data_IF_540798777420
#
_entry.id   IF_540798777420
#
_cell.length_a   1.000
_cell.length_b   1.000
_cell.length_c   1.000
_cell.angle_alpha   90.00
_cell.angle_beta   90.00
_cell.angle_gamma   90.00
#
_symmetry.space_group_name_H-M   'P 1'
#
loop_
_entity.id
_entity.type
_entity.pdbx_description
1 polymer ?
#
# COMPACT_ATOMS: atom_id res chain seq x y z
N UNK A 1 35.88 70.05 -24.83
CA UNK A 1 37.27 69.68 -23.84
C UNK A 1 36.35 69.02 -22.98
N UNK A 2 37.47 67.94 -22.47
CA UNK A 2 37.17 66.88 -21.61
C UNK A 2 36.49 66.60 -20.18
N UNK A 3 36.01 65.50 -19.88
CA UNK A 3 35.88 65.01 -18.61
C UNK A 3 34.69 64.06 -18.41
N UNK A 4 35.18 62.58 -18.77
CA UNK A 4 35.11 61.42 -18.50
C UNK A 4 34.30 61.36 -16.66
N UNK A 5 33.11 60.74 -16.66
CA UNK A 5 32.62 59.59 -15.43
C UNK A 5 32.85 58.27 -15.99
N UNK A 6 33.65 58.14 -14.96
CA UNK A 6 34.18 56.49 -14.42
C UNK A 6 32.62 55.45 -14.94
N UNK A 7 32.66 54.32 -15.52
CA UNK A 7 31.95 53.75 -15.22
C UNK A 7 32.24 52.66 -14.07
N UNK A 8 31.48 52.37 -13.30
CA UNK A 8 31.43 51.45 -12.34
C UNK A 8 30.39 49.91 -12.79
N UNK A 9 31.71 49.20 -13.05
CA UNK A 9 30.93 48.02 -13.26
C UNK A 9 30.97 46.73 -12.28
N UNK A 10 29.53 47.04 -11.95
CA UNK A 10 29.11 46.35 -10.86
C UNK A 10 28.75 44.89 -11.48
N UNK A 11 29.74 44.14 -11.37
CA UNK A 11 29.75 42.53 -11.05
C UNK A 11 28.93 41.51 -10.65
N UNK A 12 27.93 41.53 -10.58
CA UNK A 12 26.33 40.47 -10.14
C UNK A 12 27.12 39.30 -10.51
N UNK A 13 27.94 38.70 -9.62
CA UNK A 13 27.75 37.29 -9.81
C UNK A 13 26.81 36.59 -9.35
N UNK A 14 25.92 36.57 -10.00
CA UNK A 14 24.73 35.74 -9.75
C UNK A 14 25.01 34.41 -9.72
N UNK A 15 25.12 34.06 -8.49
CA UNK A 15 25.42 32.14 -7.99
C UNK A 15 24.04 31.90 -8.40
N UNK A 16 23.75 31.42 -9.53
CA UNK A 16 22.84 30.06 -9.51
C UNK A 16 22.72 29.43 -8.88
N UNK A 17 21.94 29.57 -7.70
CA UNK A 17 21.75 28.74 -7.02
C UNK A 17 20.87 27.10 -7.69
N UNK A 18 21.67 26.10 -8.48
CA UNK A 18 20.86 24.91 -8.74
C UNK A 18 20.46 24.97 -7.64
N UNK A 19 18.82 24.14 -7.63
CA UNK A 19 18.61 24.03 -7.10
C UNK A 19 19.22 22.41 -7.11
N UNK A 20 20.01 21.83 -5.68
CA UNK A 20 20.16 20.62 -5.57
C UNK A 20 18.98 20.01 -5.75
N UNK A 21 18.54 19.34 -6.90
CA UNK A 21 17.34 17.73 -7.01
C UNK A 21 18.46 17.07 -5.84
N UNK A 22 17.67 16.83 -4.71
CA UNK A 22 18.10 16.11 -3.91
C UNK A 22 18.18 14.28 -4.48
N UNK A 23 19.27 14.23 -5.01
CA UNK A 23 19.80 12.94 -5.68
C UNK A 23 19.03 12.26 -4.56
N UNK A 24 17.69 11.19 -5.54
CA UNK A 24 16.92 10.69 -4.96
C UNK A 24 17.86 8.96 -3.94
N UNK A 25 17.66 8.95 -3.26
CA UNK A 25 18.44 8.27 -1.95
C UNK A 25 17.92 6.50 -2.27
N UNK A 26 19.01 6.22 -2.91
CA UNK A 26 19.06 4.57 -3.43
C UNK A 26 18.95 3.94 -2.22
N UNK A 27 18.22 2.48 -1.86
CA UNK A 27 18.49 1.49 -1.02
C UNK A 27 19.30 0.98 -0.60
N UNK A 28 20.12 1.14 0.47
CA UNK A 28 21.45 0.38 0.89
C UNK A 28 20.92 -1.10 1.66
N UNK A 29 21.43 -2.01 1.10
CA UNK A 29 21.36 -3.71 1.84
C UNK A 29 22.76 -3.42 2.75
N UNK A 30 23.23 -3.76 4.28
CA UNK A 30 24.19 -3.57 5.13
C UNK A 30 24.35 -5.22 5.14
N UNK A 31 23.02 -5.79 5.64
CA UNK A 31 23.50 -7.06 6.20
C UNK A 31 21.92 -8.17 6.35
N UNK A 32 21.83 -9.47 5.62
CA UNK A 32 20.86 -9.99 6.14
C UNK A 32 21.11 -11.16 7.02
N UNK A 33 19.93 -11.47 7.55
CA UNK A 33 19.87 -12.30 8.99
C UNK A 33 19.15 -13.55 9.03
N UNK A 34 18.44 -14.89 9.27
CA UNK A 34 17.97 -15.47 9.66
C UNK A 34 18.31 -16.65 7.96
N UNK A 35 16.87 -17.39 8.30
CA UNK A 35 17.30 -19.36 7.28
C UNK A 35 16.72 -18.42 6.39
N UNK A 36 17.46 -18.77 4.88
CA UNK A 36 16.71 -18.75 3.47
C UNK A 36 16.42 -19.64 2.98
N UNK A 37 14.67 -20.07 3.74
CA UNK A 37 14.13 -20.87 3.87
C UNK A 37 12.51 -20.32 3.61
N UNK A 38 11.54 -21.26 2.63
CA UNK A 38 9.88 -20.96 2.76
C UNK A 38 9.45 -20.82 4.26
N UNK A 39 8.68 -19.81 4.45
CA UNK A 39 8.17 -19.29 6.05
C UNK A 39 9.01 -19.13 7.00
N UNK A 40 10.57 -18.68 7.01
CA UNK A 40 11.22 -18.01 7.45
C UNK A 40 11.07 -16.70 7.27
N UNK A 41 11.10 -16.06 8.63
CA UNK A 41 11.41 -14.09 8.77
C UNK A 41 12.92 -13.75 8.33
N UNK A 42 13.24 -12.96 7.65
CA UNK A 42 14.56 -12.12 7.56
C UNK A 42 14.21 -11.40 8.09
N UNK A 43 15.58 -10.87 8.66
CA UNK A 43 15.83 -9.52 8.76
C UNK A 43 17.01 -8.95 8.30
N UNK A 44 16.50 -7.80 7.51
CA UNK A 44 17.12 -7.06 6.81
C UNK A 44 17.52 -5.66 7.50
N UNK A 45 19.03 -5.23 6.86
CA UNK A 45 19.53 -4.14 7.89
C UNK A 45 20.21 -3.36 6.80
N UNK A 46 19.42 -1.64 6.85
CA UNK A 46 20.06 -1.03 6.00
C UNK A 46 19.78 0.48 5.63
N UNK A 47 19.84 1.16 4.83
CA UNK A 47 19.33 2.93 4.58
C UNK A 47 18.74 2.93 3.95
N UNK A 48 17.72 4.03 3.53
CA UNK A 48 16.90 4.41 2.28
C UNK A 48 15.94 3.08 2.26
N UNK A 49 15.52 1.97 2.71
CA UNK A 49 14.51 1.13 2.60
C UNK A 49 13.73 1.33 2.87
N UNK A 50 12.97 2.28 3.52
CA UNK A 50 11.59 3.46 3.29
C UNK A 50 11.83 4.75 3.12
N UNK A 51 11.55 5.21 2.22
CA UNK A 51 11.84 6.23 1.72
C UNK A 51 10.69 6.91 1.02
N UNK A 52 9.28 7.47 1.47
CA UNK A 52 8.51 7.88 0.88
C UNK A 52 8.45 9.31 0.17
N UNK A 53 7.87 9.25 -1.21
CA UNK A 53 7.58 10.51 -2.65
C UNK A 53 6.06 11.09 -1.91
N UNK A 54 6.15 11.95 -0.75
CA UNK A 54 5.03 12.48 -0.24
C UNK A 54 4.18 13.68 -1.20
N UNK A 55 5.39 14.00 -2.39
CA UNK A 55 5.09 15.64 -2.94
C UNK A 55 3.84 15.48 -3.50
N UNK A 56 3.07 14.56 -3.29
CA UNK A 56 2.01 14.64 -4.25
C UNK A 56 0.52 14.33 -3.17
N UNK A 57 0.62 14.14 -1.91
CA UNK A 57 -0.36 13.48 -1.39
C UNK A 57 -0.86 14.49 -0.55
N UNK A 58 -2.48 13.99 -0.27
CA UNK A 58 -3.31 14.80 -0.04
C UNK A 58 -3.62 14.87 1.57
N UNK A 59 -3.71 15.86 2.58
CA UNK A 59 -3.63 16.34 4.05
C UNK A 59 -5.26 15.56 4.08
N UNK A 60 -5.95 14.77 5.15
CA UNK A 60 -7.21 14.96 5.59
C UNK A 60 -7.40 16.05 5.98
N UNK A 61 -8.84 16.55 5.88
CA UNK A 61 -9.55 17.68 6.48
C UNK A 61 -8.81 17.66 8.24
N UNK A 62 -9.38 18.91 8.68
CA UNK A 62 -8.67 18.86 9.97
C UNK A 62 -7.35 18.44 10.82
N UNK A 63 -6.66 18.39 9.94
CA UNK A 63 -5.43 17.76 10.05
C UNK A 63 -4.26 18.80 10.29
N UNK A 64 -3.96 19.12 10.81
CA UNK A 64 -3.13 20.09 11.24
C UNK A 64 -1.60 19.58 11.70
N UNK A 65 -0.86 18.43 11.21
CA UNK A 65 0.12 18.19 11.27
C UNK A 65 0.87 17.73 9.70
N UNK A 66 2.03 16.80 9.44
CA UNK A 66 2.49 16.72 8.28
C UNK A 66 1.75 15.64 7.30
N UNK A 67 1.29 15.34 6.70
CA UNK A 67 0.63 14.10 5.91
C UNK A 67 1.87 13.09 5.82
N UNK A 68 2.98 12.92 6.18
CA UNK A 68 3.65 11.79 6.93
C UNK A 68 2.98 11.04 7.75
N UNK A 69 3.06 12.05 9.22
CA UNK A 69 2.47 11.52 10.47
C UNK A 69 1.32 11.45 10.65
N UNK A 70 0.53 11.40 9.41
CA UNK A 70 -0.89 11.07 8.99
C UNK A 70 -1.08 9.81 8.84
N UNK A 71 -0.37 9.42 8.13
CA UNK A 71 -0.04 8.01 6.64
C UNK A 71 0.19 7.32 8.26
N UNK A 72 1.23 7.89 8.68
CA UNK A 72 1.77 6.17 9.50
C UNK A 72 0.72 6.34 11.25
N UNK A 73 -0.29 7.07 11.44
CA UNK A 73 -1.00 6.70 12.53
C UNK A 73 -0.14 7.16 13.66
N UNK A 74 0.50 8.01 13.82
CA UNK A 74 1.34 8.77 15.11
C UNK A 74 0.64 9.37 16.25
N UNK A 75 -0.38 9.74 15.89
CA UNK A 75 -1.36 10.59 17.11
C UNK A 75 -1.74 9.49 18.22
N UNK A 76 -2.32 10.51 19.09
CA UNK A 76 -2.39 10.00 20.58
C UNK A 76 -4.00 9.21 20.09
N UNK A 77 -4.99 9.40 19.16
CA UNK A 77 -6.28 8.70 18.92
C UNK A 77 -6.12 8.75 17.26
N UNK A 78 -6.77 7.60 16.81
CA UNK A 78 -7.48 7.17 15.37
C UNK A 78 -8.42 8.85 15.09
N UNK A 79 -8.93 9.76 15.80
CA UNK A 79 -9.25 11.03 15.09
C UNK A 79 -8.41 11.77 15.06
N UNK A 80 -7.25 11.77 15.78
CA UNK A 80 -6.23 12.95 15.86
C UNK A 80 -5.53 12.74 14.24
N UNK A 81 -5.30 11.36 13.64
CA UNK A 81 -4.80 10.94 12.44
C UNK A 81 -6.11 11.12 11.09
N UNK A 82 -7.07 11.84 11.81
CA UNK A 82 -7.93 12.34 10.38
C UNK A 82 -8.63 10.74 10.03
N UNK A 83 -8.44 9.45 10.65
CA UNK A 83 -9.78 8.28 10.59
C UNK A 83 -11.04 8.18 11.33
N UNK A 84 -11.17 9.39 12.07
CA UNK A 84 -12.65 9.72 12.53
C UNK A 84 -13.40 11.24 12.26
N UNK A 85 -13.50 11.37 10.89
CA UNK A 85 -14.58 11.79 10.38
C UNK A 85 -16.29 12.15 11.16
N UNK A 86 -17.13 12.93 10.72
CA UNK A 86 -18.45 12.64 11.25
C UNK A 86 -19.15 11.23 10.61
N UNK A 87 -18.61 10.49 10.30
CA UNK A 87 -19.82 9.04 10.35
C UNK A 87 -19.21 8.16 10.11
N UNK A 88 -17.84 8.02 11.27
CA UNK A 88 -17.38 7.38 11.99
C UNK A 88 -18.67 6.57 13.19
N UNK A 89 -19.08 5.25 12.95
CA UNK A 89 -19.94 4.51 13.83
C UNK A 89 -19.15 3.97 14.86
N UNK A 90 -19.36 4.79 16.08
CA UNK A 90 -19.11 4.27 17.16
C UNK A 90 -17.51 3.45 17.45
N UNK A 91 -16.83 2.95 18.69
CA UNK A 91 -16.27 2.13 19.34
C UNK A 91 -14.87 1.10 17.91
N UNK A 92 -15.44 1.30 16.61
CA UNK A 92 -15.06 0.48 15.89
C UNK A 92 -14.04 0.21 15.52
N UNK A 93 -13.37 1.73 15.23
CA UNK A 93 -11.96 2.56 14.68
C UNK A 93 -10.89 2.03 16.21
N UNK A 94 -10.37 1.77 16.11
CA UNK A 94 -9.10 1.94 17.27
C UNK A 94 -7.43 1.58 16.90
N UNK A 95 -6.48 2.55 17.40
CA UNK A 95 -5.37 2.28 17.17
C UNK A 95 -4.84 0.63 17.82
N UNK A 96 -4.30 0.33 16.87
CA UNK A 96 -3.49 -1.13 17.39
C UNK A 96 -1.73 -0.61 17.61
N UNK A 97 -1.42 -1.43 18.42
CA UNK A 97 0.00 -1.15 18.37
C UNK A 97 0.81 -2.92 18.46
N UNK A 98 0.17 -4.04 18.54
CA UNK A 98 0.30 -4.69 18.17
C UNK A 98 0.66 -5.69 16.47
N UNK A 99 -0.64 -5.35 16.19
CA UNK A 99 -0.24 -5.67 15.04
C UNK A 99 -0.12 -4.36 13.85
N UNK A 100 1.06 -4.39 13.07
CA UNK A 100 1.53 -3.12 12.03
C UNK A 100 2.65 -3.45 11.27
N UNK A 101 2.62 -2.74 10.66
CA UNK A 101 3.98 -3.22 9.21
C UNK A 101 4.29 -2.13 9.15
N UNK A 102 4.29 -0.68 9.63
CA UNK A 102 5.42 0.43 9.48
C UNK A 102 4.62 1.33 10.89
N UNK A 103 5.78 1.82 11.37
CA UNK A 103 5.66 2.72 12.78
C UNK A 103 4.99 2.42 13.50
N UNK A 104 4.16 2.90 14.43
CA UNK A 104 4.40 2.75 16.05
C UNK A 104 2.88 1.82 16.08
N UNK A 105 1.73 2.11 14.92
CA UNK A 105 0.49 1.83 15.20
C UNK A 105 -0.04 1.47 13.26
N UNK A 106 -1.22 0.89 13.55
CA UNK A 106 -2.06 0.58 12.48
C UNK A 106 -3.50 1.03 13.51
N UNK A 107 -4.71 0.83 12.43
CA UNK A 107 -5.94 1.71 12.42
C UNK A 107 -6.52 0.19 12.36
N UNK A 108 -7.06 -0.49 13.57
CA UNK A 108 -8.08 -2.05 13.47
C UNK A 108 -9.69 -0.86 13.05
N UNK A 109 -10.07 -1.47 12.49
CA UNK A 109 -11.25 -1.21 12.05
C UNK A 109 -12.62 -2.75 11.98
N UNK A 110 -13.15 -2.65 12.98
CA UNK A 110 -14.32 -3.78 13.72
C UNK A 110 -15.18 -3.74 12.18
N UNK A 111 -15.87 -4.52 11.94
CA UNK A 111 -17.24 -4.47 11.52
C UNK A 111 -18.03 -5.58 11.58
N UNK A 112 -19.11 -5.29 12.15
CA UNK A 112 -20.24 -5.98 12.79
C UNK A 112 -21.68 -5.86 12.68
N UNK A 113 -22.50 -6.80 12.83
CA UNK A 113 -24.12 -6.45 12.18
C UNK A 113 -24.74 -5.22 13.06
N UNK A 114 -24.13 -5.07 14.29
CA UNK A 114 -24.70 -4.15 15.32
C UNK A 114 -23.87 -2.43 14.71
N UNK A 115 -23.05 -2.40 13.99
CA UNK A 115 -22.72 -1.56 13.51
C UNK A 115 -23.53 -0.83 12.21
N UNK A 116 -24.78 -1.70 11.93
CA UNK A 116 -25.77 -1.59 10.92
C UNK A 116 -26.80 -1.68 11.35
N UNK A 117 -27.69 -2.12 12.22
CA UNK A 117 -29.00 -2.21 12.67
C UNK A 117 -29.63 -0.83 13.04
N UNK A 118 -30.29 -0.64 12.04
CA UNK A 118 -31.81 0.92 12.16
C UNK A 118 -30.43 2.03 11.59
N UNK A 119 -29.84 2.11 10.90
CA UNK A 119 -28.29 2.81 10.12
C UNK A 119 -28.62 2.91 8.89
N UNK A 120 -28.57 3.93 8.13
CA UNK A 120 -28.48 4.11 6.44
C UNK A 120 -27.16 3.69 6.24
N UNK A 121 -26.30 3.60 7.49
CA UNK A 121 -24.98 3.34 6.72
C UNK A 121 -24.34 2.50 7.68
N UNK A 122 -23.32 1.50 7.46
CA UNK A 122 -22.98 0.55 8.38
C UNK A 122 -21.16 0.81 7.85
N UNK A 123 -21.28 0.40 9.45
CA UNK A 123 -19.77 0.97 10.36
C UNK A 123 -18.59 0.82 9.41
N UNK A 124 -18.11 1.96 8.36
CA UNK A 124 -16.43 1.84 8.16
C UNK A 124 -15.91 3.05 8.97
N UNK A 125 -14.92 3.45 8.38
CA UNK A 125 -14.02 4.44 8.67
C UNK A 125 -13.74 5.11 7.54
N UNK A 126 -15.15 6.40 7.68
CA UNK A 126 -14.77 7.67 7.02
C UNK A 126 -13.71 8.85 7.11
N UNK A 127 -12.74 8.85 6.04
CA UNK A 127 -11.39 10.02 5.80
C UNK A 127 -11.80 10.80 4.68
N UNK A 128 -12.22 12.29 5.46
CA UNK A 128 -12.17 13.14 5.00
C UNK A 128 -10.85 13.48 4.24
N UNK A 129 -11.17 13.90 2.81
CA UNK A 129 -9.73 14.88 2.85
C UNK A 129 -10.33 16.47 2.65
N UNK A 130 -9.19 16.97 2.95
CA UNK A 130 -9.19 18.86 2.85
C UNK A 130 -9.40 19.25 2.12
N UNK A 131 -9.72 19.07 0.93
CA UNK A 131 -9.90 19.45 -0.26
C UNK A 131 -10.61 18.54 -1.19
N UNK A 132 -11.47 18.98 -2.23
CA UNK A 132 -12.47 18.25 -3.16
C UNK A 132 -11.54 17.64 -4.37
N UNK A 133 -11.41 16.52 -4.89
CA UNK A 133 -10.49 15.88 -5.73
C UNK A 133 -11.58 15.65 -6.91
N UNK A 134 -11.74 16.62 -8.11
CA UNK A 134 -12.31 16.09 -9.23
C UNK A 134 -11.67 15.56 -9.97
N UNK A 135 -10.35 15.37 -10.14
CA UNK A 135 -9.62 14.85 -11.40
C UNK A 135 -9.25 13.48 -10.58
N UNK A 136 -7.75 13.06 -11.38
CA UNK A 136 -7.47 11.38 -11.34
C UNK A 136 -6.42 11.35 -9.81
N UNK A 137 -7.20 10.40 -8.90
CA UNK A 137 -6.70 9.99 -7.82
C UNK A 137 -6.07 8.57 -7.58
N UNK A 138 -5.30 8.99 -6.85
CA UNK A 138 -4.95 7.18 -5.96
C UNK A 138 -4.90 7.13 -4.12
N UNK A 139 -5.62 6.47 -4.03
CA UNK A 139 -5.94 5.78 -2.06
C UNK A 139 -4.72 4.69 -2.60
N UNK A 140 -3.78 4.35 -1.26
CA UNK A 140 -3.28 3.05 -0.98
C UNK A 140 -3.31 2.82 0.50
N UNK A 141 -2.79 1.70 1.19
CA UNK A 141 -2.46 1.38 2.00
C UNK A 141 -1.70 0.08 2.38
N UNK A 142 -1.52 -0.45 3.11
CA UNK A 142 -1.08 -2.12 4.13
C UNK A 142 -2.52 -2.54 4.67
N UNK A 143 -2.96 -3.67 3.98
CA UNK A 143 -4.29 -3.89 4.93
C UNK A 143 -3.92 -5.36 5.30
N UNK A 144 -4.59 -5.71 6.21
CA UNK A 144 -4.15 -7.27 6.88
C UNK A 144 -5.88 -7.25 7.65
N UNK A 145 -6.07 -8.37 7.32
CA UNK A 145 -7.44 -8.97 7.30
C UNK A 145 -7.42 -10.39 7.57
N UNK A 146 -8.69 -10.37 8.72
CA UNK A 146 -8.87 -11.69 9.64
C UNK A 146 -10.15 -12.04 9.60
N UNK A 147 -10.69 -13.15 9.48
CA UNK A 147 -12.40 -13.63 9.52
C UNK A 147 -12.49 -14.73 8.32
N UNK A 148 -13.49 -14.78 7.72
CA UNK A 148 -14.13 -15.37 6.30
C UNK A 148 -14.54 -14.32 5.60
N UNK A 149 -12.82 -13.97 4.87
CA UNK A 149 -13.02 -12.92 3.82
C UNK A 149 -13.18 -13.62 2.65
N UNK A 150 -13.76 -14.03 1.67
CA UNK A 150 -14.94 -12.63 1.31
C UNK A 150 -15.95 -13.12 0.61
N UNK A 151 -17.38 -13.81 2.18
CA UNK A 151 -18.73 -14.33 1.37
C UNK A 151 -19.33 -13.10 1.72
N UNK A 152 -18.64 -12.01 2.38
CA UNK A 152 -19.84 -10.79 2.12
C UNK A 152 -18.88 -9.50 0.90
N UNK A 153 -19.48 -8.62 1.17
CA UNK A 153 -19.17 -7.31 0.31
C UNK A 153 -18.32 -6.56 1.27
N UNK A 154 -16.86 -6.22 0.67
CA UNK A 154 -15.80 -5.38 1.23
C UNK A 154 -15.34 -3.99 1.04
N UNK A 155 -16.33 -2.92 1.26
CA UNK A 155 -15.58 -1.67 0.44
C UNK A 155 -14.28 -1.35 0.95
N UNK A 156 -12.93 -1.71 -0.08
CA UNK A 156 -11.63 -1.13 0.51
C UNK A 156 -11.42 0.24 0.11
N UNK A 157 -12.32 0.75 -0.83
CA UNK A 157 -12.52 1.57 -1.27
C UNK A 157 -14.19 2.49 -1.53
N UNK A 158 -14.56 3.40 -0.95
CA UNK A 158 -16.02 4.12 -1.80
C UNK A 158 -15.78 5.29 -1.29
N UNK A 159 -16.40 6.36 -2.25
CA UNK A 159 -16.27 7.57 -2.58
C UNK A 159 -17.94 8.07 -3.02
N UNK A 160 -18.38 8.92 -3.04
CA UNK A 160 -19.73 9.41 -3.30
C UNK A 160 -19.58 11.01 -3.99
N UNK A 161 -20.20 10.63 -5.15
CA UNK A 161 -20.28 11.38 -6.06
C UNK A 161 -21.58 11.84 -6.29
N UNK A 162 -21.06 13.30 -7.40
CA UNK A 162 -23.17 14.02 -7.69
C UNK A 162 -23.89 12.92 -8.15
N UNK A 163 -23.86 11.90 -9.18
CA UNK A 163 -24.29 10.66 -9.57
C UNK A 163 -24.66 9.34 -8.90
N UNK A 164 -23.72 8.89 -7.77
CA UNK A 164 -23.92 7.57 -7.47
C UNK A 164 -22.24 7.32 -6.50
N UNK A 165 -22.23 6.23 -6.27
CA UNK A 165 -21.01 5.35 -5.59
C UNK A 165 -19.77 4.78 -6.35
N UNK A 166 -18.78 5.25 -6.04
CA UNK A 166 -17.89 4.79 -6.54
C UNK A 166 -17.05 4.47 -5.68
N UNK A 167 -16.92 2.75 -5.87
CA UNK A 167 -16.11 1.88 -4.84
C UNK A 167 -15.34 0.87 -5.71
N UNK A 168 -14.36 0.86 -4.91
CA UNK A 168 -13.13 -1.11 -4.98
C UNK A 168 -13.75 -1.85 -4.12
N UNK A 169 -13.95 -2.93 -4.34
CA UNK A 169 -13.81 -4.04 -3.57
C UNK A 169 -13.68 -5.24 -4.19
N UNK A 170 -13.05 -6.49 -2.94
CA UNK A 170 -13.00 -7.99 -3.34
C UNK A 170 -14.46 -8.50 -3.73
N UNK A 171 -14.47 -9.20 -4.74
CA UNK A 171 -15.48 -10.31 -5.39
C UNK A 171 -16.09 -10.86 -4.30
N UNK A 172 -16.54 -11.21 -4.08
CA UNK A 172 -17.55 -12.39 -2.85
C UNK A 172 -18.02 -13.48 -3.52
N UNK A 173 -17.00 -14.44 -3.03
CA UNK A 173 -17.03 -15.88 -3.47
C UNK A 173 -15.88 -16.29 -4.46
N UNK A 174 -15.11 -15.23 -4.69
CA UNK A 174 -14.09 -15.46 -6.36
C UNK A 174 -13.21 -14.21 -5.60
N UNK A 175 -12.28 -14.95 -6.60
CA UNK A 175 -10.61 -13.99 -6.77
C UNK A 175 -11.34 -12.56 -7.52
N UNK A 176 -10.74 -11.89 -7.67
CA UNK A 176 -10.47 -10.28 -8.31
C UNK A 176 -11.79 -9.78 -7.36
N UNK A 177 -12.04 -8.61 -8.03
CA UNK A 177 -12.34 -7.26 -7.65
C UNK A 177 -13.62 -6.84 -8.08
N UNK A 178 -14.52 -6.15 -7.30
CA UNK A 178 -15.97 -5.57 -7.94
C UNK A 178 -15.42 -4.53 -7.73
N UNK A 179 -15.97 -3.42 -9.17
CA UNK A 179 -15.44 -2.18 -9.37
C UNK A 179 -17.19 -2.23 -9.85
N UNK A 180 -17.89 -0.58 -8.73
CA UNK A 180 -18.61 0.42 -8.97
C UNK A 180 -18.44 1.45 -9.68
N UNK A 181 -18.96 2.18 -10.67
CA UNK A 181 -18.67 3.52 -11.32
C UNK A 181 -20.46 3.99 -11.38
N UNK A 182 -21.01 4.77 -10.45
CA UNK A 182 -22.12 5.17 -10.37
C UNK A 182 -22.94 3.83 -10.39
N UNK A 183 -23.92 3.74 -11.42
CA UNK A 183 -24.82 3.03 -11.54
C UNK A 183 -24.23 1.48 -12.19
N UNK A 184 -22.81 1.12 -12.55
CA UNK A 184 -22.70 0.60 -13.83
C UNK A 184 -21.36 -0.09 -12.76
N UNK A 185 -21.40 -1.71 -12.42
CA UNK A 185 -20.60 -2.39 -11.89
C UNK A 185 -19.86 -3.27 -12.65
N UNK A 186 -18.50 -3.80 -12.53
CA UNK A 186 -17.64 -4.69 -13.31
C UNK A 186 -17.44 -6.02 -12.05
N UNK A 187 -17.22 -7.11 -12.48
CA UNK A 187 -15.60 -7.84 -11.95
C UNK A 187 -14.86 -7.96 -12.40
N UNK A 188 -13.31 -7.95 -12.35
CA UNK A 188 -11.92 -7.55 -13.16
C UNK A 188 -11.07 -8.28 -12.26
N UNK A 189 -9.58 -8.62 -12.98
CA UNK A 189 -8.65 -9.00 -12.27
C UNK A 189 -8.93 -10.48 -11.03
N UNK A 190 -7.75 -11.15 -10.77
CA UNK A 190 -7.28 -12.36 -10.04
C UNK A 190 -6.51 -12.50 -8.73
N UNK A 191 -6.79 -11.00 -8.27
CA UNK A 191 -6.26 -10.98 -6.75
C UNK A 191 -6.37 -12.30 -6.12
N UNK A 192 -5.59 -12.77 -5.43
CA UNK A 192 -4.91 -13.48 -4.43
C UNK A 192 -5.35 -13.05 -3.13
N UNK A 193 -6.51 -13.39 -2.43
CA UNK A 193 -6.95 -12.89 -0.97
C UNK A 193 -6.54 -13.94 0.09
N UNK A 194 -5.27 -14.00 0.38
CA UNK A 194 -4.91 -15.00 1.05
C UNK A 194 -4.59 -14.63 2.52
N UNK A 195 -5.41 -14.80 3.99
CA UNK A 195 -5.88 -14.12 4.72
C UNK A 195 -4.43 -13.98 5.78
N UNK A 196 -4.85 -13.39 6.55
CA UNK A 196 -3.66 -13.18 7.75
C UNK A 196 -2.53 -12.79 7.47
N UNK A 197 -2.24 -12.18 6.72
CA UNK A 197 -0.96 -11.57 6.08
C UNK A 197 -0.98 -10.01 6.07
N UNK A 198 0.09 -9.07 5.62
CA UNK A 198 -0.28 -7.54 5.13
C UNK A 198 -0.01 -7.55 3.54
N UNK A 199 -1.19 -7.18 3.15
CA UNK A 199 -0.88 -6.45 1.44
C UNK A 199 -0.91 -5.22 1.73
N UNK A 200 -0.13 -5.07 0.11
CA UNK A 200 -0.19 -3.75 -0.31
C UNK A 200 -1.46 -3.47 -1.22
N UNK A 201 -1.86 -2.64 -1.05
CA UNK A 201 -3.74 -2.23 -2.01
C UNK A 201 -3.45 -0.87 -2.53
N UNK A 202 -3.56 -0.65 -3.71
CA UNK A 202 -3.66 0.64 -4.50
C UNK A 202 -4.79 0.19 -5.39
N UNK A 203 -5.60 1.44 -5.66
CA UNK A 203 -6.41 2.07 -6.78
C UNK A 203 -6.33 3.05 -7.05
N UNK A 204 -6.38 3.74 -8.49
CA UNK A 204 -6.35 4.69 -9.17
C UNK A 204 -7.14 5.00 -9.82
N UNK A 205 -7.51 6.10 -9.80
CA UNK A 205 -9.47 6.44 -10.75
C UNK A 205 -8.87 7.22 -11.73
N UNK A 206 -8.86 7.27 -12.73
CA UNK A 206 -8.55 8.61 -13.98
C UNK A 206 -9.55 8.80 -14.66
N UNK A 207 -10.02 10.26 -14.15
CA UNK A 207 -11.49 10.68 -14.31
C UNK A 207 -11.50 11.83 -15.74
N UNK A 208 -9.70 11.92 -15.84
CA UNK A 208 -9.74 13.11 -16.81
C UNK A 208 -9.75 13.26 -18.79
N UNK A 209 -10.62 11.29 -17.90
CA UNK A 209 -10.41 11.03 -19.89
C UNK A 209 -11.77 11.46 -20.63
N UNK A 210 -12.30 12.07 -21.48
CA UNK A 210 -13.55 11.96 -21.62
C UNK A 210 -13.92 10.68 -22.25
N UNK A 211 -13.72 9.22 -22.11
CA UNK A 211 -13.86 8.05 -22.73
C UNK A 211 -14.28 7.59 -21.52
N UNK A 212 -14.46 7.37 -20.60
CA UNK A 212 -14.96 7.51 -19.01
C UNK A 212 -14.10 7.26 -18.09
N UNK A 213 -14.41 6.78 -16.83
CA UNK A 213 -13.77 6.50 -16.20
C UNK A 213 -12.88 5.38 -15.81
N UNK A 214 -11.62 5.61 -15.27
CA UNK A 214 -10.79 4.39 -15.66
C UNK A 214 -10.39 3.98 -14.45
N UNK A 215 -10.52 3.01 -13.76
CA UNK A 215 -9.84 2.12 -12.56
C UNK A 215 -8.25 1.35 -13.26
N UNK A 216 -7.44 1.57 -12.07
CA UNK A 216 -6.57 0.59 -12.22
C UNK A 216 -6.47 -0.22 -10.56
N UNK A 217 -6.14 -1.21 -10.53
CA UNK A 217 -5.39 -1.93 -8.91
C UNK A 217 -4.64 -2.37 -9.08
N UNK A 218 -3.88 -2.61 -8.00
CA UNK A 218 -2.73 -3.25 -7.59
C UNK A 218 -2.88 -3.14 -6.56
N UNK A 219 -2.25 -4.92 -6.26
CA UNK A 219 -2.31 -5.83 -5.24
C UNK A 219 -1.03 -6.44 -4.95
N UNK A 220 -0.51 -5.95 -3.84
CA UNK A 220 1.28 -6.46 -3.39
C UNK A 220 2.24 -5.90 -4.80
N UNK A 221 1.66 -4.54 -5.16
CA UNK A 221 2.84 -4.17 -6.05
C UNK A 221 2.50 -4.29 -7.41
N UNK A 222 1.77 -5.23 -7.55
CA UNK A 222 1.75 -6.05 -9.07
C UNK A 222 0.13 -4.77 -9.35
N UNK A 223 0.45 -4.71 -10.76
CA UNK A 223 -1.20 -4.36 -11.54
C UNK A 223 -1.82 -5.85 -11.80
N UNK A 224 -2.97 -5.45 -10.76
CA UNK A 224 -3.65 -6.77 -10.54
C UNK A 224 -5.16 -6.58 -11.87
N UNK A 225 -5.46 -5.37 -11.67
CA UNK A 225 -6.83 -4.90 -13.10
C UNK A 225 -7.16 -3.88 -13.18
N UNK A 226 -7.12 -3.65 -14.58
CA UNK A 226 -7.68 -2.54 -15.27
C UNK A 226 -8.79 -2.14 -15.67
N UNK A 227 -9.97 -1.12 -15.80
CA UNK A 227 -10.81 -1.88 -16.66
C UNK A 227 -11.21 0.39 -16.79
N UNK A 228 -12.12 0.25 -17.56
CA UNK A 228 -12.33 1.80 -18.32
C UNK A 228 -13.96 1.49 -18.77
N UNK A 229 -14.54 2.41 -17.99
CA UNK A 229 -16.65 2.52 -18.14
C UNK A 229 -16.16 3.12 -19.72
N UNK A 230 -17.70 3.30 -20.02
CA UNK A 230 -17.96 4.05 -21.25
C UNK A 230 -18.48 5.33 -20.89
N UNK A 231 -19.09 5.37 -19.74
CA UNK A 231 -19.51 6.95 -19.40
C UNK A 231 -18.44 7.65 -17.95
N UNK A 232 -18.28 8.89 -18.38
CA UNK A 232 -17.42 9.49 -17.84
C UNK A 232 -18.79 10.25 -16.84
N UNK A 233 -18.57 9.57 -15.69
CA UNK A 233 -19.54 10.54 -14.49
C UNK A 233 -18.83 11.50 -13.70
N UNK A 234 -17.44 11.98 -13.87
CA UNK A 234 -16.86 12.75 -12.73
C UNK A 234 -16.94 12.62 -11.22
N UNK A 235 -16.03 11.55 -10.90
CA UNK A 235 -15.66 11.39 -9.91
C UNK A 235 -15.10 12.09 -8.89
N UNK A 236 -16.38 13.01 -8.02
CA UNK A 236 -15.53 14.07 -7.05
C UNK A 236 -15.09 13.22 -5.83
N UNK A 237 -13.74 12.82 -5.50
CA UNK A 237 -13.89 12.39 -4.08
C UNK A 237 -13.84 13.10 -2.69
N UNK A 238 -14.78 13.11 -2.09
CA UNK A 238 -14.64 14.20 -0.79
C UNK A 238 -14.28 13.38 0.41
N UNK A 239 -14.44 12.31 0.69
CA UNK A 239 -13.83 11.20 1.23
C UNK A 239 -13.78 10.04 1.26
N UNK A 240 -13.02 8.99 1.59
CA UNK A 240 -12.87 7.61 1.49
C UNK A 240 -13.11 6.51 2.96
N UNK A 241 -13.77 5.60 2.49
CA UNK A 241 -14.17 4.91 3.55
C UNK A 241 -14.03 3.52 3.32
N UNK A 242 -13.75 3.03 3.95
CA UNK A 242 -12.71 1.49 4.41
C UNK A 242 -13.67 1.04 5.17
N UNK A 243 -13.61 -0.30 4.92
CA UNK A 243 -13.91 -1.87 5.88
C UNK A 243 -15.72 -1.79 5.93
N UNK A 244 -16.51 -1.15 5.25
CA UNK A 244 -18.02 -1.10 5.02
C UNK A 244 -17.92 -2.28 4.49
N UNK A 245 -18.95 -3.42 5.29
CA UNK A 245 -20.04 -4.30 4.63
C UNK A 245 -20.84 -3.74 3.32
N UNK A 246 -20.42 -4.03 2.19
CA UNK A 246 -21.40 -3.94 1.56
C UNK A 246 -23.31 -4.36 1.87
N UNK A 247 -23.61 -4.09 2.36
CA UNK A 247 -25.47 -5.07 2.95
C UNK A 247 -25.92 -5.50 1.34
N UNK A 248 -25.74 -6.59 1.71
CA UNK A 248 -27.14 -7.25 0.36
C UNK A 248 -28.42 -7.35 1.29
N UNK A 249 -29.03 -6.59 0.43
CA UNK A 249 -30.40 -6.39 1.44
C UNK A 249 -31.13 -7.41 0.71
N UNK A 250 -30.68 -8.66 0.67
CA UNK A 250 -31.43 -9.81 0.24
C UNK A 250 -31.88 -10.51 1.79
N UNK A 251 -32.96 -10.24 1.41
CA UNK A 251 -33.99 -10.72 2.67
C UNK A 251 -33.84 -12.05 2.69
N UNK A 252 -33.05 -12.89 4.61
CA UNK A 252 -32.08 -14.02 4.01
C UNK A 252 -31.05 -14.38 4.51
N UNK A 253 -30.03 -13.36 3.70
CA UNK A 253 -28.73 -13.59 4.16
C UNK A 253 -28.55 -13.64 6.03
N UNK A 254 -27.41 -14.82 5.77
CA UNK A 254 -26.99 -14.63 7.24
C UNK A 254 -26.38 -13.71 7.77
N UNK A 255 -26.55 -13.21 8.99
CA UNK A 255 -25.60 -12.17 9.76
C UNK A 255 -24.33 -12.02 9.33
N UNK A 256 -23.85 -11.19 9.02
CA UNK A 256 -22.57 -10.43 8.56
C UNK A 256 -21.83 -11.07 9.79
N UNK A 257 -20.68 -11.59 9.34
CA UNK A 257 -19.70 -12.79 10.02
C UNK A 257 -18.63 -11.29 10.77
N UNK A 258 -18.45 -11.20 11.63
CA UNK A 258 -17.23 -9.91 12.25
C UNK A 258 -16.22 -9.79 11.46
N UNK A 259 -15.71 -9.10 11.10
CA UNK A 259 -14.75 -9.28 10.39
C UNK A 259 -13.61 -8.15 11.09
N UNK A 260 -12.48 -8.38 11.48
CA UNK A 260 -11.50 -7.36 11.60
C UNK A 260 -10.60 -7.04 10.90
N UNK A 261 -10.71 -5.78 10.22
CA UNK A 261 -9.38 -5.37 9.24
C UNK A 261 -8.13 -4.31 9.78
N UNK A 262 -7.22 -4.85 9.57
CA UNK A 262 -6.06 -3.95 9.94
C UNK A 262 -5.48 -3.08 9.10
N UNK A 263 -5.51 -1.70 8.73
CA UNK A 263 -5.11 -0.42 7.93
C UNK A 263 -3.98 0.02 8.32
N UNK A 264 -2.90 0.51 7.68
CA UNK A 264 -1.24 0.87 7.79
C UNK A 264 -0.98 1.58 6.64
N UNK A 265 -0.46 2.46 7.28
CA UNK A 265 0.03 3.93 6.11
C UNK A 265 -0.90 4.08 4.71
N UNK A 266 -2.65 4.87 5.32
CA UNK A 266 -3.56 4.86 4.63
C UNK A 266 -2.68 6.43 3.87
N UNK A 267 -2.84 6.55 2.35
CA UNK A 267 -2.59 7.69 1.43
C UNK A 267 -3.70 7.73 0.67
N UNK A 268 -3.92 9.31 0.08
CA UNK A 268 -4.58 9.66 -1.16
C UNK A 268 -3.55 10.85 -1.79
N UNK A 269 -3.22 10.22 -3.11
CA UNK A 269 -2.32 10.85 -3.87
C UNK A 269 -3.41 11.21 -5.27
N UNK A 270 -2.85 12.77 -5.82
CA UNK A 270 -3.17 12.86 -7.32
C UNK A 270 -1.94 11.89 -7.96
N UNK A 271 -1.14 10.82 -7.76
CA UNK A 271 -0.29 10.46 -8.63
C UNK A 271 0.01 8.92 -7.63
N UNK A 272 -0.02 8.05 -8.67
CA UNK A 272 0.78 6.81 -8.26
C UNK A 272 1.28 6.66 -7.10
N UNK A 273 1.38 6.22 -5.67
CA UNK A 273 1.92 6.04 -4.25
C UNK A 273 2.91 4.99 -4.13
N UNK A 274 2.61 3.88 -4.85
CA UNK A 274 3.64 2.35 -4.93
C UNK A 274 3.83 2.14 -3.36
N UNK A 275 3.93 0.73 -3.07
CA UNK A 275 4.70 0.13 -1.80
C UNK A 275 5.66 1.42 -0.63
N UNK A 276 5.84 1.33 0.25
CA UNK A 276 6.64 2.20 1.13
C UNK A 276 7.95 1.26 0.57
N UNK A 277 8.13 0.05 0.61
CA UNK A 277 9.06 -0.74 -0.10
C UNK A 277 8.51 -2.11 -0.30
N UNK A 278 9.20 -2.55 -1.33
CA UNK A 278 9.17 -3.70 -2.00
C UNK A 278 10.58 -4.49 -1.87
N UNK A 279 10.16 -5.74 -0.81
CA UNK A 279 11.65 -6.57 -0.95
C UNK A 279 11.52 -8.20 -1.99
N UNK A 280 12.27 -8.32 -2.86
CA UNK A 280 11.99 -8.88 -4.16
C UNK A 280 13.31 -9.95 -3.50
N UNK A 281 13.24 -11.12 -4.11
CA UNK A 281 14.00 -12.47 -3.66
C UNK A 281 13.39 -13.49 -5.49
N UNK A 282 15.49 -13.70 -5.58
CA UNK A 282 15.40 -14.04 -6.98
C UNK A 282 16.38 -15.33 -7.27
N UNK A 283 16.16 -16.31 -6.99
CA UNK A 283 17.35 -17.26 -7.67
C UNK A 283 18.14 -17.61 -8.81
N UNK A 284 17.37 -16.89 -9.97
CA UNK A 284 18.06 -17.18 -11.48
C UNK A 284 18.66 -15.51 -11.60
N UNK A 285 18.36 -14.82 -10.97
CA UNK A 285 18.59 -12.85 -11.14
C UNK A 285 17.71 -12.34 -11.99
N UNK A 286 16.73 -13.26 -13.01
CA UNK A 286 15.68 -12.38 -14.06
C UNK A 286 14.36 -12.38 -13.37
N UNK A 287 13.89 -13.56 -12.87
CA UNK A 287 12.61 -13.64 -12.00
C UNK A 287 12.68 -13.28 -10.53
N UNK A 288 12.14 -12.09 -10.39
CA UNK A 288 11.92 -11.38 -8.79
C UNK A 288 10.59 -11.66 -8.76
N UNK A 289 10.53 -12.56 -7.37
CA UNK A 289 9.20 -12.64 -6.60
C UNK A 289 9.23 -11.90 -5.36
N UNK A 290 8.20 -10.98 -5.16
CA UNK A 290 7.88 -9.87 -3.92
C UNK A 290 7.98 -11.08 -2.54
N UNK A 291 7.99 -10.62 -1.45
CA UNK A 291 8.14 -11.21 -0.40
C UNK A 291 7.11 -10.80 0.14
N UNK A 292 6.46 -11.30 1.58
CA UNK A 292 5.50 -10.76 2.15
C UNK A 292 6.25 -9.81 3.58
N UNK A 293 5.50 -8.50 3.25
CA UNK A 293 6.00 -7.61 4.75
C UNK A 293 5.84 -8.24 5.97
N UNK A 294 6.31 -8.14 7.11
CA UNK A 294 6.13 -8.32 8.34
C UNK A 294 6.16 -7.04 9.20
N UNK A 295 7.35 -6.58 8.56
CA UNK A 295 7.86 -5.03 9.63
C UNK A 295 8.48 -4.39 8.52
N UNK A 296 8.63 -3.21 8.31
CA UNK A 296 9.28 -2.65 7.15
C UNK A 296 9.31 -1.10 8.31
N UNK A 297 10.74 -0.93 7.97
CA UNK A 297 11.55 0.89 8.36
C UNK A 297 12.60 1.26 7.30
N UNK A 298 12.97 2.10 7.54
CA UNK A 298 14.58 3.04 7.11
C UNK A 298 15.66 1.93 6.99
N UNK A 299 15.64 1.56 8.32
CA UNK A 299 17.10 1.14 8.42
C UNK A 299 17.09 -0.88 9.29
N UNK A 300 15.57 -0.87 9.81
CA UNK A 300 15.26 -2.15 9.82
C UNK A 300 14.38 -3.43 9.47
N UNK A 301 14.17 -3.84 8.36
CA UNK A 301 13.02 -4.55 8.04
C UNK A 301 12.89 -6.00 7.64
N UNK A 302 11.54 -6.63 8.42
CA UNK A 302 11.43 -8.21 8.09
C UNK A 302 10.48 -8.71 7.36
N UNK A 303 10.88 -9.59 6.21
CA UNK A 303 10.01 -10.37 5.09
C UNK A 303 10.14 -11.60 5.82
N UNK A 304 8.78 -12.33 5.78
CA UNK A 304 8.31 -13.21 5.43
C UNK A 304 8.78 -13.73 3.97
N UNK A 305 10.09 -14.93 3.75
CA UNK A 305 10.01 -15.76 2.46
C UNK A 305 9.28 -16.35 2.38
N UNK A 306 9.06 -16.89 1.22
CA UNK A 306 8.19 -17.62 0.02
C UNK A 306 9.18 -18.14 -1.31
N UNK A 307 9.94 -18.97 -1.38
CA UNK A 307 10.73 -19.53 -2.23
C UNK A 307 10.07 -20.18 -3.32
N UNK A 308 8.68 -20.36 -2.71
CA UNK A 308 7.95 -21.55 -4.20
C UNK A 308 8.00 -20.96 -5.49
N UNK A 309 8.11 -21.56 -6.43
CA UNK A 309 8.56 -21.04 -7.79
C UNK A 309 9.88 -20.94 -8.62
N UNK A 310 10.64 -20.02 -6.78
CA UNK A 310 11.89 -19.32 -7.39
C UNK A 310 12.90 -20.44 -7.69
N UNK A 311 13.60 -20.99 -9.11
CA UNK A 311 14.46 -21.67 -9.16
C UNK A 311 15.89 -21.58 -8.74
N UNK A 312 16.80 -22.27 -7.95
CA UNK A 312 17.99 -21.72 -7.46
C UNK A 312 18.90 -22.64 -6.24
N UNK A 313 19.94 -22.34 -6.26
CA UNK A 313 20.27 -22.77 -4.87
C UNK A 313 21.03 -21.53 -4.20
N UNK A 314 21.16 -20.66 -5.03
CA UNK A 314 21.66 -19.46 -4.80
C UNK A 314 20.33 -18.64 -4.26
N UNK A 315 20.39 -17.62 -3.51
CA UNK A 315 19.19 -16.82 -3.78
C UNK A 315 20.31 -15.62 -3.39
N UNK A 316 19.18 -13.99 -3.71
CA UNK A 316 19.47 -13.23 -4.19
C UNK A 316 18.46 -12.10 -3.90
N UNK A 317 18.77 -10.66 -3.13
CA UNK A 317 17.78 -10.22 -2.53
C UNK A 317 17.70 -8.39 -3.36
N UNK A 318 17.16 -8.03 -3.10
CA UNK A 318 16.65 -6.52 -4.09
C UNK A 318 15.43 -5.61 -3.07
N UNK A 319 16.11 -4.33 -2.34
CA UNK A 319 14.80 -3.72 -1.63
C UNK A 319 14.45 -2.27 -2.86
N UNK A 320 13.47 -2.37 -3.10
CA UNK A 320 12.89 -0.97 -3.95
C UNK A 320 12.15 -0.36 -3.34
N UNK A 321 12.50 1.09 -2.60
CA UNK A 321 11.70 2.06 -1.94
C UNK A 321 10.61 2.63 -2.94
N UNK A 322 9.42 3.61 -1.88
CA UNK A 322 8.72 4.36 -2.74
C UNK A 322 9.12 5.14 -3.48
N UNK A 323 10.21 5.95 -3.89
CA UNK A 323 10.70 6.72 -4.72
C UNK A 323 10.86 5.84 -5.79
N UNK A 324 10.56 4.64 -6.10
CA UNK A 324 11.14 4.08 -6.87
C UNK A 324 12.49 3.42 -7.53
N UNK A 325 13.38 3.82 -6.11
CA UNK A 325 14.62 3.37 -6.35
C UNK A 325 15.31 2.22 -5.86
N UNK A 326 15.68 1.15 -6.48
CA UNK A 326 16.38 -0.27 -6.04
C UNK A 326 17.36 -0.22 -6.04
N UNK A 327 17.64 -0.70 -4.80
CA UNK A 327 18.82 -1.49 -3.91
C UNK A 327 19.86 -1.78 -4.98
N UNK A 328 21.77 -1.80 -5.01
CA UNK A 328 22.35 -3.17 -5.49
C UNK A 328 21.68 -4.58 -4.76
N UNK A 329 22.24 -5.53 -5.89
CA UNK A 329 21.45 -7.19 -5.27
C UNK A 329 22.18 -7.28 -3.88
N UNK A 330 21.57 -8.24 -3.45
CA UNK A 330 22.86 -8.44 -2.27
C UNK A 330 22.08 -10.30 -2.02
N UNK A 331 23.31 -10.89 -2.01
CA UNK A 331 23.30 -12.32 -1.81
C UNK A 331 23.09 -12.90 -0.87
N UNK A 332 22.02 -13.69 -0.56
CA UNK A 332 21.31 -14.52 0.55
C UNK A 332 22.86 -15.49 1.16
N UNK A 333 22.94 -15.54 2.02
CA UNK A 333 24.01 -16.56 3.07
C UNK A 333 23.16 -17.89 3.53
N UNK A 334 23.56 -18.86 2.75
CA UNK A 334 22.75 -20.37 3.72
C UNK A 334 21.53 -20.96 3.07
N UNK A 335 21.72 -20.75 2.00
CA UNK A 335 20.59 -21.98 1.20
C UNK A 335 20.95 -23.09 2.37
N UNK A 336 20.44 -24.13 1.42
CA UNK A 336 20.42 -25.77 2.16
C UNK A 336 21.60 -26.43 1.68
N UNK A 337 22.71 -26.37 2.55
CA UNK A 337 24.02 -27.06 2.06
C UNK A 337 23.84 -28.51 1.15
N UNK A 338 24.28 -28.07 -0.21
CA UNK A 338 24.17 -29.58 -0.81
C UNK A 338 25.05 -30.53 0.11
N UNK A 339 24.78 -31.84 0.06
CA UNK A 339 24.94 -32.70 0.93
C UNK A 339 26.09 -33.35 0.39
N UNK A 340 27.84 -33.04 1.02
CA UNK A 340 28.25 -33.04 0.87
C UNK A 340 28.89 -34.79 -0.07
N UNK A 341 29.14 -34.83 -0.91
CA UNK A 341 29.39 -36.18 -1.37
C UNK A 341 29.92 -36.91 0.00
N UNK A 342 29.37 -37.93 0.31
CA UNK A 342 30.12 -38.87 0.91
C UNK A 342 31.63 -39.69 0.35
N UNK A 343 33.08 -39.14 0.84
CA UNK A 343 34.04 -39.65 0.39
C UNK A 343 34.02 -40.93 0.16
N UNK A 344 34.12 -41.04 -0.87
CA UNK A 344 34.24 -42.88 -1.35
C UNK A 344 34.71 -43.66 -0.09
N UNK A 345 33.73 -44.34 0.14
CA UNK A 345 34.25 -45.04 1.70
C UNK A 345 35.33 -46.14 0.53
N UNK A 346 36.41 -46.44 1.40
CA UNK A 346 37.65 -47.14 0.73
C UNK A 346 37.21 -48.36 0.69
N UNK A 347 36.94 -49.04 -0.48
CA UNK A 347 36.44 -50.61 -0.67
C UNK A 347 37.46 -50.83 -0.32
N UNK A 348 37.76 -51.68 0.88
CA UNK A 348 38.63 -52.71 1.42
C UNK A 348 38.20 -53.86 0.53
N UNK A 349 38.49 -54.61 -0.98
CA UNK A 349 38.60 -55.98 -1.17
C UNK A 349 39.55 -56.86 -0.09
N UNK A 350 38.83 -57.20 0.37
CA UNK A 350 38.66 -58.87 1.08
C UNK A 350 39.32 -59.97 0.39
#
# INVERSE_FOLDING_TARGET
>A
MKESIFRLSLLFVTSWMVPLSALATTPLITGVTGAVATGQTLNISGTNMVNENSTSWFKNDGYTGSVLTQTYFTGATSSVDGFAGWHVIGDSVTLDRSKKVLGDHSVKIVADDDSCVERTSCGGSAIYLSHWVDDSFCASAYVYIEGTFATHYHKFFLTVGEVGQYYVQPNPGGPGWLIKDAAEAVYVGNADWTQSRWHYWEVCIDTASSSGDKYTIWWDGVKDAEYTFSQHHGVIAHFNELGIPNWSWLAGTPPVVPFNMWVNRYVNSSNRIYPASIVEVSGDGATWKQQEPVFLSDTNSQVRLDLRGLAGTHYRMRVTNNQQQTSATYFLSGGPATPKPNSPMNLRVQ
#
